data_IF_050425660440
#
_entry.id   IF_050425660440
#
_cell.length_a   1.000
_cell.length_b   1.000
_cell.length_c   1.000
_cell.angle_alpha   90.00
_cell.angle_beta   90.00
_cell.angle_gamma   90.00
#
_symmetry.space_group_name_H-M   'P 1'
#
loop_
_entity.id
_entity.type
_entity.pdbx_description
1 polymer ?
#
# COMPACT_ATOMS: atom_id res chain seq x y z
N UNK A 1 20.35 17.54 -51.21
CA UNK A 1 20.92 17.69 -50.26
C UNK A 1 22.71 17.17 -50.19
N UNK A 2 23.55 17.76 -49.63
CA UNK A 2 25.44 17.52 -50.00
C UNK A 2 25.37 17.41 -48.66
N UNK A 3 26.91 16.25 -48.68
CA UNK A 3 27.33 15.88 -47.62
C UNK A 3 27.34 16.70 -46.32
N UNK A 4 27.69 17.73 -46.11
CA UNK A 4 27.69 18.72 -45.28
C UNK A 4 26.47 19.40 -44.99
N UNK A 5 25.47 19.57 -45.46
CA UNK A 5 24.12 20.14 -45.57
C UNK A 5 23.48 18.75 -44.22
N UNK A 6 23.47 17.49 -44.83
CA UNK A 6 23.39 16.14 -43.95
C UNK A 6 24.24 16.27 -43.06
N UNK A 7 25.10 16.53 -42.34
CA UNK A 7 26.10 16.72 -41.00
C UNK A 7 25.74 17.55 -40.30
N UNK A 8 25.43 18.87 -40.95
CA UNK A 8 24.79 19.79 -39.93
C UNK A 8 23.52 20.07 -39.43
N UNK A 9 22.54 19.18 -40.11
CA UNK A 9 21.20 18.81 -39.72
C UNK A 9 21.52 17.92 -38.60
N UNK A 10 22.33 16.86 -39.00
CA UNK A 10 22.33 15.72 -37.75
C UNK A 10 22.99 16.32 -36.76
N UNK A 11 23.88 17.11 -36.55
CA UNK A 11 24.91 17.75 -35.61
C UNK A 11 24.45 18.79 -35.06
N UNK A 12 23.53 19.69 -35.60
CA UNK A 12 23.20 20.81 -35.47
C UNK A 12 21.52 20.75 -34.87
N UNK A 13 20.78 19.94 -35.23
CA UNK A 13 19.24 19.72 -34.79
C UNK A 13 19.15 18.50 -34.35
N UNK A 14 19.66 17.63 -34.60
CA UNK A 14 18.99 16.10 -34.32
C UNK A 14 19.86 15.48 -33.02
N UNK A 15 21.45 15.93 -32.96
CA UNK A 15 21.97 15.34 -31.40
C UNK A 15 21.28 16.16 -30.86
N UNK A 16 20.79 17.42 -30.26
CA UNK A 16 20.73 17.95 -29.02
C UNK A 16 19.44 17.73 -29.02
N UNK A 17 18.50 17.13 -29.74
CA UNK A 17 17.63 16.68 -29.39
C UNK A 17 17.35 15.31 -28.87
N UNK A 18 18.31 14.62 -29.65
CA UNK A 18 18.48 12.66 -29.04
C UNK A 18 18.85 13.52 -27.55
N UNK A 19 20.29 14.19 -26.99
CA UNK A 19 20.59 14.64 -25.77
C UNK A 19 19.26 14.94 -24.76
N UNK A 20 18.94 15.54 -25.16
CA UNK A 20 17.67 16.40 -24.59
C UNK A 20 16.72 15.01 -24.01
N UNK A 21 16.15 14.22 -24.64
CA UNK A 21 15.21 12.99 -24.97
C UNK A 21 16.39 12.25 -23.77
N UNK A 22 17.40 12.15 -23.81
CA UNK A 22 17.69 11.47 -22.57
C UNK A 22 18.20 11.92 -21.49
N UNK A 23 18.51 13.30 -21.40
CA UNK A 23 18.31 13.84 -19.98
C UNK A 23 17.17 13.53 -19.41
N UNK A 24 16.01 14.08 -20.07
CA UNK A 24 14.72 14.07 -19.62
C UNK A 24 14.18 12.72 -18.94
N UNK A 25 14.76 11.63 -19.68
CA UNK A 25 14.50 9.85 -18.90
C UNK A 25 15.76 10.13 -17.83
N UNK A 26 16.57 10.52 -17.72
CA UNK A 26 17.48 10.29 -16.78
C UNK A 26 17.20 11.03 -15.49
N UNK A 27 16.51 12.48 -15.69
CA UNK A 27 16.11 13.28 -14.97
C UNK A 27 14.77 12.75 -14.03
N UNK A 28 13.75 11.98 -14.84
CA UNK A 28 12.45 11.36 -13.98
C UNK A 28 13.59 10.45 -13.79
N UNK A 29 13.96 9.30 -14.03
CA UNK A 29 14.32 8.47 -13.37
C UNK A 29 15.27 8.51 -12.00
N UNK A 30 16.08 9.78 -11.70
CA UNK A 30 16.58 10.39 -11.06
C UNK A 30 15.72 11.43 -9.99
N UNK A 31 14.31 11.96 -10.30
CA UNK A 31 13.45 12.00 -9.21
C UNK A 31 12.72 10.93 -8.24
N UNK A 32 12.38 9.61 -8.95
CA UNK A 32 11.89 8.63 -8.58
C UNK A 32 12.86 7.93 -7.35
N UNK A 33 13.88 8.15 -7.51
CA UNK A 33 15.29 7.56 -6.31
C UNK A 33 15.28 9.01 -5.64
N UNK A 34 15.30 9.96 -5.86
CA UNK A 34 15.36 11.07 -4.86
C UNK A 34 14.57 11.40 -3.87
N UNK A 35 13.08 11.19 -4.39
CA UNK A 35 12.16 10.89 -3.54
C UNK A 35 11.68 9.51 -2.85
N UNK A 36 12.18 8.41 -3.35
CA UNK A 36 12.60 7.10 -2.37
C UNK A 36 13.35 7.84 -1.34
N UNK A 37 14.68 8.15 -1.70
CA UNK A 37 15.36 8.36 -0.65
C UNK A 37 15.05 9.40 0.54
N UNK A 38 14.74 10.62 -0.06
CA UNK A 38 13.71 11.59 0.85
C UNK A 38 12.69 10.77 2.00
N UNK A 39 11.74 9.91 1.21
CA UNK A 39 10.97 8.98 2.24
C UNK A 39 11.85 8.60 3.12
N UNK A 40 13.00 7.86 2.86
CA UNK A 40 13.80 6.72 3.37
C UNK A 40 14.53 7.32 4.52
N UNK A 41 14.57 9.09 4.18
CA UNK A 41 15.41 10.06 5.41
C UNK A 41 14.62 10.47 5.94
N UNK A 42 13.22 10.78 6.00
CA UNK A 42 12.19 11.23 6.69
C UNK A 42 11.56 10.59 7.31
N UNK A 43 11.94 9.31 7.23
CA UNK A 43 11.23 8.55 8.25
C UNK A 43 12.16 7.82 9.00
N UNK A 44 13.41 8.28 9.01
CA UNK A 44 14.56 7.94 9.85
C UNK A 44 14.94 8.67 11.02
N UNK A 45 14.21 10.15 11.09
CA UNK A 45 14.11 11.24 11.39
C UNK A 45 12.56 11.44 12.26
N UNK A 46 11.47 10.51 11.78
CA UNK A 46 10.27 10.49 12.66
C UNK A 46 9.99 9.35 12.86
N UNK A 47 10.73 8.46 13.83
CA UNK A 47 10.54 7.37 14.02
C UNK A 47 9.57 7.37 15.67
N UNK A 48 8.50 7.99 15.38
CA UNK A 48 7.13 7.98 16.13
C UNK A 48 7.39 6.30 16.78
N UNK A 49 7.59 5.87 18.17
CA UNK A 49 7.83 4.68 18.91
C UNK A 49 7.04 3.83 18.60
N UNK A 50 7.35 2.87 16.97
CA UNK A 50 6.41 1.76 16.92
C UNK A 50 6.22 0.65 17.97
N UNK A 51 4.48 0.97 18.59
CA UNK A 51 4.58 -0.01 19.83
C UNK A 51 4.44 -1.50 19.67
N UNK A 52 4.86 -2.26 19.86
CA UNK A 52 4.03 -3.91 19.70
C UNK A 52 2.80 -4.19 20.82
N UNK A 53 1.76 -5.03 20.16
CA UNK A 53 0.83 -4.60 21.12
C UNK A 53 1.40 -6.37 22.28
N UNK A 54 1.43 -5.94 23.24
CA UNK A 54 1.67 -6.77 24.11
C UNK A 54 1.06 -7.49 24.89
N UNK A 55 -0.19 -6.50 25.10
CA UNK A 55 -1.47 -7.69 25.81
C UNK A 55 -2.57 -6.72 25.78
N UNK A 56 -3.26 -7.18 25.12
CA UNK A 56 -4.99 -6.54 25.25
C UNK A 56 -5.65 -7.82 25.41
N UNK A 57 -6.40 -8.31 26.62
CA UNK A 57 -7.31 -9.63 27.38
C UNK A 57 -8.45 -9.62 26.44
N UNK A 58 -8.31 -10.41 25.16
CA UNK A 58 -8.61 -10.51 23.81
C UNK A 58 -9.73 -11.73 24.05
N UNK A 59 -10.69 -11.71 24.29
CA UNK A 59 -11.96 -13.47 24.42
C UNK A 59 -12.64 -13.19 22.84
N UNK A 60 -12.10 -14.38 22.18
CA UNK A 60 -13.16 -15.20 21.25
C UNK A 60 -14.03 -16.51 21.97
N UNK A 61 -15.53 -15.98 21.59
CA UNK A 61 -16.92 -16.69 22.27
C UNK A 61 -16.82 -17.12 20.60
N UNK A 62 -17.40 -18.43 20.46
CA UNK A 62 -17.80 -19.15 19.19
C UNK A 62 -17.21 -18.40 17.89
N UNK A 63 -15.96 -18.53 17.93
CA UNK A 63 -15.23 -18.12 16.88
C UNK A 63 -15.54 -16.45 16.64
N UNK A 64 -16.19 -15.83 17.53
CA UNK A 64 -16.43 -14.78 17.41
C UNK A 64 -15.60 -13.61 18.92
N UNK A 65 -15.60 -12.42 18.05
CA UNK A 65 -14.32 -11.67 18.66
C UNK A 65 -15.16 -10.61 18.94
N UNK A 66 -15.72 -10.05 20.15
CA UNK A 66 -16.19 -8.75 19.93
C UNK A 66 -15.56 -7.27 19.98
N UNK A 67 -15.77 -6.35 19.35
CA UNK A 67 -15.05 -5.27 19.14
C UNK A 67 -14.68 -4.01 20.11
N UNK A 68 -15.77 -4.61 20.85
CA UNK A 68 -15.07 -3.46 22.45
C UNK A 68 -13.80 -4.07 22.68
N UNK A 69 -13.14 -5.20 22.84
CA UNK A 69 -11.55 -5.77 23.11
C UNK A 69 -10.51 -5.10 22.85
N UNK A 70 -10.67 -4.35 21.60
CA UNK A 70 -9.79 -3.29 20.77
C UNK A 70 -10.02 -1.54 21.49
N UNK A 71 -10.82 -1.71 22.29
CA UNK A 71 -10.88 -0.30 22.91
C UNK A 71 -9.69 0.76 22.99
N UNK A 72 -8.48 -0.52 23.50
CA UNK A 72 -7.01 0.22 24.06
C UNK A 72 -6.18 -0.08 22.88
N UNK A 73 -6.17 -0.42 21.81
CA UNK A 73 -6.05 -0.31 20.68
C UNK A 73 -5.45 0.79 20.65
N UNK A 74 -3.93 1.30 20.74
CA UNK A 74 -3.43 2.81 20.21
C UNK A 74 -3.34 2.69 18.78
N UNK A 75 -2.60 3.98 18.21
CA UNK A 75 -2.26 4.50 17.38
C UNK A 75 -0.78 3.62 17.09
N UNK A 76 -0.26 3.91 15.77
CA UNK A 76 1.20 2.81 15.67
C UNK A 76 1.80 1.98 16.04
N UNK A 77 0.85 0.86 16.71
CA UNK A 77 0.70 -0.33 17.01
C UNK A 77 1.01 -1.46 16.17
N UNK A 78 1.93 -2.21 16.02
CA UNK A 78 1.93 -3.47 15.16
C UNK A 78 0.76 -4.03 15.63
N UNK A 79 0.09 -4.77 14.99
CA UNK A 79 -1.25 -5.33 15.34
C UNK A 79 -1.07 -6.56 14.60
N UNK A 80 0.01 -7.28 13.45
CA UNK A 80 0.69 -8.71 12.96
C UNK A 80 1.16 -8.18 11.63
N UNK A 81 0.84 -9.07 11.12
CA UNK A 81 2.01 -9.59 9.59
C UNK A 81 0.95 -9.58 8.40
N UNK A 82 1.25 -9.16 7.23
CA UNK A 82 0.83 -9.32 6.02
C UNK A 82 1.78 -9.96 5.27
N UNK A 83 1.37 -11.11 5.07
CA UNK A 83 2.14 -12.57 4.27
C UNK A 83 1.56 -12.60 3.04
N UNK A 84 2.45 -11.74 2.07
CA UNK A 84 1.82 -12.16 0.64
C UNK A 84 3.23 -12.57 -0.45
N UNK A 85 2.65 -13.87 -1.24
CA UNK A 85 4.17 -14.60 -1.63
C UNK A 85 5.18 -14.71 -0.99
N UNK A 86 6.40 -14.59 -1.22
CA UNK A 86 7.59 -14.73 -0.05
C UNK A 86 7.91 -13.72 0.64
N UNK A 87 6.69 -12.65 0.82
CA UNK A 87 6.84 -11.48 1.81
C UNK A 87 6.26 -11.69 2.91
N UNK A 88 6.56 -11.05 4.38
CA UNK A 88 6.20 -11.00 5.47
C UNK A 88 6.33 -9.38 6.01
N UNK A 89 5.40 -8.68 5.97
CA UNK A 89 5.31 -7.27 6.32
C UNK A 89 4.41 -6.79 7.09
N UNK A 90 4.96 -6.33 8.50
CA UNK A 90 4.44 -5.39 9.48
C UNK A 90 3.09 -4.74 9.52
N UNK A 91 1.73 -5.38 9.55
CA UNK A 91 0.60 -4.91 9.93
C UNK A 91 0.55 -3.70 11.39
N UNK A 92 0.33 -2.04 10.58
CA UNK A 92 0.49 -1.35 11.88
C UNK A 92 -1.08 -0.83 11.64
N UNK A 93 -1.59 -0.10 13.01
CA UNK A 93 -2.82 0.14 13.20
C UNK A 93 -2.62 1.40 13.57
N UNK A 94 -3.49 2.65 12.44
CA UNK A 94 -2.90 4.03 12.46
C UNK A 94 -2.34 4.83 12.50
N UNK A 95 -1.07 4.36 11.78
CA UNK A 95 0.32 5.06 11.66
C UNK A 95 -0.15 6.62 11.37
N UNK A 96 0.22 7.81 12.46
CA UNK A 96 0.51 8.88 12.20
C UNK A 96 1.04 9.42 10.72
N UNK A 97 2.43 8.44 10.83
CA UNK A 97 3.20 8.98 9.80
C UNK A 97 3.27 7.75 8.44
N UNK A 98 3.40 8.68 7.06
CA UNK A 98 3.18 7.89 6.19
C UNK A 98 4.48 7.05 5.52
N UNK A 99 5.74 7.17 6.41
CA UNK A 99 7.02 6.87 5.77
C UNK A 99 7.32 5.47 6.29
N UNK A 100 6.21 5.04 6.34
CA UNK A 100 6.80 3.04 6.47
C UNK A 100 6.98 2.46 5.34
N UNK A 101 8.46 2.49 4.37
CA UNK A 101 8.33 2.09 3.47
C UNK A 101 8.16 0.23 4.05
N UNK A 102 7.75 -0.03 4.57
CA UNK A 102 8.59 -1.35 4.51
C UNK A 102 6.77 -2.17 5.77
N UNK A 103 5.83 -1.70 5.48
CA UNK A 103 4.54 -1.78 6.38
C UNK A 103 3.25 -1.77 5.35
N UNK A 104 2.46 -2.34 5.73
CA UNK A 104 1.08 -2.13 5.64
C UNK A 104 0.30 -0.95 7.02
N UNK A 105 -0.48 -0.17 6.65
CA UNK A 105 -1.00 0.81 7.70
C UNK A 105 -2.48 0.69 7.50
N UNK A 106 -2.93 0.26 8.58
CA UNK A 106 -4.29 0.22 8.49
C UNK A 106 -4.91 1.92 8.30
N UNK A 107 -5.56 2.27 7.43
CA UNK A 107 -6.34 3.91 7.58
C UNK A 107 -6.69 4.26 8.79
N UNK A 108 -7.02 5.42 9.48
CA UNK A 108 -7.53 6.29 10.37
C UNK A 108 -9.11 6.40 10.12
N UNK A 109 -9.49 5.64 10.41
CA UNK A 109 -11.31 5.35 10.63
C UNK A 109 -11.81 3.82 9.69
N UNK A 110 -10.65 3.22 9.29
CA UNK A 110 -10.74 1.74 8.48
C UNK A 110 -11.03 0.74 9.55
N UNK A 111 -11.02 -0.23 9.60
CA UNK A 111 -11.83 -1.41 10.64
C UNK A 111 -10.65 -2.41 10.76
N UNK A 112 -11.10 -3.23 11.70
CA UNK A 112 -9.64 -4.49 11.67
C UNK A 112 -9.94 -5.33 10.69
N UNK A 113 -8.75 -6.39 10.34
CA UNK A 113 -8.86 -7.73 9.75
C UNK A 113 -10.26 -8.33 10.50
N UNK A 114 -11.02 -8.83 9.89
CA UNK A 114 -12.27 -9.97 10.51
C UNK A 114 -13.30 -9.30 10.59
N UNK A 115 -13.44 -7.73 10.79
CA UNK A 115 -14.49 -6.99 10.77
C UNK A 115 -15.48 -6.73 9.51
N UNK A 116 -16.86 -6.53 9.90
CA UNK A 116 -18.16 -6.70 8.60
C UNK A 116 -17.61 -6.03 7.40
N UNK A 117 -17.19 -4.53 8.13
CA UNK A 117 -16.65 -3.09 7.23
C UNK A 117 -15.39 -3.50 6.69
N UNK A 118 -15.18 -3.44 5.29
CA UNK A 118 -14.06 -3.32 4.82
C UNK A 118 -12.95 -2.46 5.20
N UNK A 119 -11.45 -3.85 5.66
CA UNK A 119 -10.30 -2.93 6.22
C UNK A 119 -9.31 -2.41 5.20
N UNK A 120 -9.02 -1.13 5.34
CA UNK A 120 -7.98 -0.76 4.29
C UNK A 120 -6.90 -0.43 4.81
N UNK A 121 -6.03 -1.22 4.14
CA UNK A 121 -4.60 -0.74 4.41
C UNK A 121 -4.23 -0.27 3.03
N UNK A 122 -2.70 0.52 3.29
CA UNK A 122 -2.04 1.26 2.52
C UNK A 122 -0.51 0.47 2.28
N UNK A 123 -0.24 0.14 1.44
CA UNK A 123 1.40 -0.02 1.05
C UNK A 123 2.01 0.96 0.35
N UNK A 124 2.77 1.17 0.65
CA UNK A 124 4.15 1.89 0.25
C UNK A 124 4.74 1.71 -1.42
N UNK A 125 4.94 2.50 -1.81
CA UNK A 125 5.65 2.32 -3.01
C UNK A 125 6.61 1.69 -3.47
N UNK A 126 7.71 1.42 -2.37
CA UNK A 126 8.97 0.16 -2.86
C UNK A 126 8.44 -1.54 -2.42
N UNK A 127 7.43 -1.25 -2.13
CA UNK A 127 6.52 -2.74 -1.72
C UNK A 127 5.14 -2.86 -2.46
N UNK A 128 4.64 -2.20 -3.57
CA UNK A 128 4.08 -1.55 -4.29
C UNK A 128 3.80 -2.85 -5.40
N UNK A 129 4.95 -3.25 -5.88
CA UNK A 129 5.02 -4.02 -7.31
C UNK A 129 4.33 -5.24 -7.01
N UNK A 130 4.22 -6.02 -5.48
CA UNK A 130 3.59 -7.15 -5.13
C UNK A 130 2.15 -6.90 -5.50
N UNK A 131 1.07 -5.75 -4.88
CA UNK A 131 -0.18 -5.38 -5.24
C UNK A 131 -0.39 -5.69 -6.52
N UNK A 132 0.67 -5.04 -7.03
CA UNK A 132 0.49 -4.57 -8.55
C UNK A 132 0.11 -6.30 -9.51
N UNK A 133 1.49 -6.42 -8.79
CA UNK A 133 1.33 -8.17 -9.64
C UNK A 133 -0.24 -9.18 -9.57
N UNK A 134 -0.60 -8.73 -8.04
CA UNK A 134 -1.72 -9.65 -7.65
C UNK A 134 -3.01 -10.06 -8.71
N UNK A 135 -3.15 -10.75 -8.37
CA UNK A 135 -4.55 -11.73 -9.98
C UNK A 135 -5.14 -12.28 -8.70
N UNK A 136 -6.72 -12.19 -9.51
CA UNK A 136 -7.84 -13.04 -8.84
C UNK A 136 -7.27 -13.86 -8.58
N UNK A 137 -7.77 -14.72 -7.47
CA UNK A 137 -7.52 -16.29 -6.74
C UNK A 137 -6.61 -16.04 -5.85
N UNK A 138 -4.97 -15.16 -5.85
CA UNK A 138 -4.12 -15.16 -5.04
C UNK A 138 -4.34 -15.15 -3.88
N UNK A 139 -3.84 -15.59 -2.67
CA UNK A 139 -4.03 -15.70 -1.37
C UNK A 139 -3.21 -15.21 -0.81
N UNK A 140 -3.91 -14.18 0.21
CA UNK A 140 -3.60 -13.12 1.12
C UNK A 140 -3.61 -13.39 2.44
N UNK A 141 -2.46 -13.50 3.34
CA UNK A 141 -2.40 -14.61 4.75
C UNK A 141 -1.85 -13.21 5.60
N UNK A 142 -3.21 -12.89 6.95
CA UNK A 142 -3.08 -11.71 7.77
C UNK A 142 -2.47 -12.54 9.15
N UNK A 143 -1.58 -12.54 9.56
CA UNK A 143 -1.37 -13.49 11.18
C UNK A 143 -1.64 -11.94 12.01
N UNK A 144 -2.35 -11.72 12.88
CA UNK A 144 -2.42 -10.46 13.77
C UNK A 144 -2.54 -11.01 15.32
N UNK A 145 -1.96 -10.91 15.99
CA UNK A 145 -2.36 -10.74 17.51
C UNK A 145 -3.38 -11.57 18.35
N UNK A 146 -4.20 -11.49 17.18
CA UNK A 146 -5.84 -12.27 17.58
C UNK A 146 -6.20 -13.15 17.12
N UNK A 147 -5.85 -13.16 15.64
CA UNK A 147 -5.94 -14.31 14.47
C UNK A 147 -5.60 -14.47 13.52
N UNK A 148 -5.75 -15.19 12.94
CA UNK A 148 -4.96 -15.55 11.14
C UNK A 148 -6.16 -15.69 10.29
N UNK A 149 -5.87 -14.98 9.64
CA UNK A 149 -7.06 -14.57 8.42
C UNK A 149 -6.02 -15.06 7.23
N UNK A 150 -6.89 -16.04 6.26
CA UNK A 150 -7.15 -16.10 4.98
C UNK A 150 -7.71 -15.26 3.97
N UNK A 151 -7.28 -14.52 2.91
CA UNK A 151 -8.43 -13.71 1.92
C UNK A 151 -7.79 -13.72 0.65
N UNK A 152 -8.96 -14.25 -0.15
CA UNK A 152 -8.92 -14.22 -1.55
C UNK A 152 -9.16 -13.52 -2.21
N UNK A 153 -7.68 -12.79 -3.38
CA UNK A 153 -8.36 -11.48 -4.00
C UNK A 153 -9.22 -12.06 -5.10
N UNK A 154 -10.33 -11.00 -5.17
CA UNK A 154 -11.39 -11.06 -5.99
C UNK A 154 -11.35 -10.03 -7.31
N UNK A 155 -10.78 -9.44 -7.02
CA UNK A 155 -10.20 -8.41 -8.10
C UNK A 155 -9.38 -7.34 -8.29
N UNK A 156 -8.72 -6.40 -8.74
CA UNK A 156 -7.32 -5.52 -8.76
C UNK A 156 -8.16 -3.87 -10.03
N UNK A 157 -8.40 -3.09 -9.77
CA UNK A 157 -8.44 -1.87 -9.78
C UNK A 157 -7.71 -0.86 -9.62
N UNK A 158 -7.91 0.12 -10.73
CA UNK A 158 -7.48 1.73 -10.31
C UNK A 158 -8.59 2.50 -10.21
N UNK A 159 -8.53 3.32 -9.07
CA UNK A 159 -9.34 4.85 -8.63
C UNK A 159 -8.63 5.94 -8.75
N UNK A 160 -9.18 7.02 -8.96
CA UNK A 160 -8.45 8.49 -9.60
C UNK A 160 -8.39 9.09 -8.37
N UNK A 161 -9.25 9.04 -7.15
CA UNK A 161 -9.01 9.73 -6.00
C UNK A 161 -9.55 9.04 -5.09
N UNK A 162 -9.82 9.71 -3.11
CA UNK A 162 -9.97 9.02 -1.69
C UNK A 162 -11.50 8.82 -2.00
N UNK A 163 -11.90 9.33 -2.54
CA UNK A 163 -13.59 9.60 -2.66
C UNK A 163 -14.08 7.89 -3.47
N UNK A 164 -13.27 7.55 -4.38
CA UNK A 164 -13.51 6.52 -5.43
C UNK A 164 -12.83 5.15 -4.43
N UNK A 165 -11.67 5.58 -3.86
CA UNK A 165 -11.21 4.28 -3.08
C UNK A 165 -12.03 4.40 -1.75
N UNK A 166 -12.54 5.18 -1.09
CA UNK A 166 -13.58 4.95 0.56
C UNK A 166 -14.71 4.02 -0.49
N UNK A 167 -15.29 4.08 -1.61
CA UNK A 167 -16.44 3.41 -2.26
C UNK A 167 -15.79 1.50 -2.53
N UNK A 168 -14.62 1.17 -2.84
CA UNK A 168 -14.10 -0.17 -3.16
C UNK A 168 -14.55 -0.74 -1.90
N UNK A 169 -15.10 -2.27 -2.20
CA UNK A 169 -15.42 -2.87 -1.04
C UNK A 169 -16.87 -2.74 -0.67
N UNK A 170 -17.63 -1.55 -1.15
CA UNK A 170 -18.88 -1.79 -0.51
C UNK A 170 -19.71 -2.67 -0.89
N UNK A 171 -20.86 -2.86 0.03
CA UNK A 171 -21.96 -4.28 0.08
C UNK A 171 -21.07 -5.50 0.12
N UNK A 172 -19.94 -5.66 0.16
CA UNK A 172 -19.18 -7.00 0.44
C UNK A 172 -18.77 -7.20 1.90
N UNK A 173 -18.98 -7.92 2.47
CA UNK A 173 -18.22 -8.48 4.03
C UNK A 173 -17.36 -8.87 4.19
N UNK A 174 -16.45 -8.31 5.11
CA UNK A 174 -14.87 -8.83 5.43
C UNK A 174 -13.98 -8.76 4.45
N UNK A 175 -14.00 -8.33 3.62
CA UNK A 175 -13.25 -7.55 2.92
C UNK A 175 -12.08 -6.60 3.26
N UNK A 176 -10.92 -6.95 2.64
CA UNK A 176 -9.44 -6.37 2.97
C UNK A 176 -9.38 -5.49 1.62
N UNK A 177 -8.99 -4.52 1.92
CA UNK A 177 -8.52 -3.31 0.46
C UNK A 177 -7.48 -2.89 0.76
N UNK A 178 -6.44 -3.48 0.04
CA UNK A 178 -4.73 -3.54 -0.34
C UNK A 178 -4.94 -2.22 -1.26
N UNK A 179 -4.08 -0.78 -1.32
CA UNK A 179 -3.94 0.16 -1.93
C UNK A 179 -2.46 0.26 -2.12
N UNK A 180 -2.28 1.11 -3.02
CA UNK A 180 -0.96 1.77 -2.91
C UNK A 180 -0.78 3.17 -3.87
N UNK A 181 -0.18 4.06 -3.43
CA UNK A 181 -0.10 5.06 -4.87
C UNK A 181 0.32 5.15 -6.22
N UNK A 182 -0.45 5.08 -7.31
CA UNK A 182 0.18 4.71 -8.83
C UNK A 182 0.48 6.04 -9.44
N UNK A 183 0.40 6.82 -9.18
CA UNK A 183 1.53 8.54 -9.03
C UNK A 183 2.80 8.08 -9.62
N UNK A 184 2.58 8.58 -11.07
CA UNK A 184 3.90 8.50 -11.83
C UNK A 184 4.34 9.89 -11.74
N UNK A 185 5.85 9.69 -11.31
CA UNK A 185 6.54 10.85 -11.23
C UNK A 185 6.10 11.89 -10.08
N UNK A 186 6.62 13.38 -9.96
CA UNK A 186 6.25 14.17 -8.69
C UNK A 186 4.82 15.24 -9.83
N UNK A 187 4.08 14.12 -10.05
CA UNK A 187 2.34 14.74 -10.27
C UNK A 187 1.84 14.34 -9.16
N UNK A 188 0.71 15.47 -8.91
CA UNK A 188 -0.35 15.63 -7.82
C UNK A 188 -1.68 14.55 -8.42
N UNK A 189 -1.11 13.19 -9.03
CA UNK A 189 -1.97 12.27 -9.66
C UNK A 189 -1.84 11.49 -8.25
N UNK A 190 -4.21 11.60 -7.80
CA UNK A 190 -4.34 10.96 -6.15
C UNK A 190 -4.92 9.72 -6.95
N UNK A 191 -4.14 8.99 -7.62
CA UNK A 191 -4.59 7.72 -8.48
C UNK A 191 -4.10 6.51 -7.40
N UNK A 192 -4.78 5.47 -7.36
CA UNK A 192 -4.62 4.71 -6.60
C UNK A 192 -4.34 3.41 -7.60
N UNK A 193 -3.81 2.28 -7.20
CA UNK A 193 -3.74 0.79 -7.50
C UNK A 193 -4.23 0.06 -6.25
N UNK A 194 -5.32 -0.62 -6.43
CA UNK A 194 -6.44 -1.36 -5.75
C UNK A 194 -6.41 -2.55 -5.75
N UNK A 195 -6.24 -3.52 -4.80
CA UNK A 195 -6.59 -5.25 -4.20
C UNK A 195 -7.11 -5.23 -3.72
N UNK A 196 -8.53 -6.02 -4.09
CA UNK A 196 -9.93 -6.29 -3.07
C UNK A 196 -9.85 -7.70 -2.72
N UNK A 197 -9.76 -7.99 -1.75
CA UNK A 197 -9.71 -9.22 -1.23
C UNK A 197 -10.64 -9.69 -0.29
N UNK A 198 -11.88 -11.06 -0.27
CA UNK A 198 -12.48 -11.26 0.88
C UNK A 198 -12.04 -12.44 1.30
N UNK A 199 -12.29 -12.58 2.89
CA UNK A 199 -12.05 -13.35 3.80
C UNK A 199 -12.90 -14.77 3.62
N UNK A 200 -11.83 -15.88 3.97
CA UNK A 200 -12.12 -17.37 3.55
C UNK A 200 -12.37 -17.90 4.71
N UNK A 201 -11.15 -17.50 5.47
CA UNK A 201 -10.83 -18.03 6.90
C UNK A 201 -10.33 -17.22 7.78
N UNK A 202 -10.84 -17.70 9.42
CA UNK A 202 -10.63 -16.46 10.69
C UNK A 202 -11.31 -16.43 11.45
N UNK A 203 -10.84 -15.59 12.33
CA UNK A 203 -12.14 -15.63 13.49
C UNK A 203 -12.69 -14.09 13.12
N UNK A 204 -14.16 -14.19 13.66
CA UNK A 204 -15.04 -12.82 12.90
C UNK A 204 -15.19 -11.84 14.38
N UNK A 205 -15.04 -11.02 13.82
CA UNK A 205 -14.75 -9.52 14.85
C UNK A 205 -16.26 -8.47 14.36
N UNK A 206 -16.81 -8.96 15.00
CA UNK A 206 -18.66 -8.34 15.22
C UNK A 206 -18.82 -7.39 16.20
N UNK A 207 -19.79 -6.51 16.26
CA UNK A 207 -19.50 -4.81 16.89
C UNK A 207 -20.26 -4.98 18.32
#
# INVERSE_FOLDING_TARGET
MTKNEKRLVLNGIFLPVVLAIILSVLFVGSVDILESNNSFINASVQSDEIKKVTSLDIKEENGIIAKSSFQKLEANSIIGNVNFEDKSLPLIYNASTVNANDKFNIDLNSTLPGEIRPCFAQVYKNNSSKIKLASKGDLINIDTFYSSYEYEVIKTLTVKNDYELKKVGAGLSRVLVLYTDNSVGAGISNEYYVCVAVMKTGTKVNA
#
